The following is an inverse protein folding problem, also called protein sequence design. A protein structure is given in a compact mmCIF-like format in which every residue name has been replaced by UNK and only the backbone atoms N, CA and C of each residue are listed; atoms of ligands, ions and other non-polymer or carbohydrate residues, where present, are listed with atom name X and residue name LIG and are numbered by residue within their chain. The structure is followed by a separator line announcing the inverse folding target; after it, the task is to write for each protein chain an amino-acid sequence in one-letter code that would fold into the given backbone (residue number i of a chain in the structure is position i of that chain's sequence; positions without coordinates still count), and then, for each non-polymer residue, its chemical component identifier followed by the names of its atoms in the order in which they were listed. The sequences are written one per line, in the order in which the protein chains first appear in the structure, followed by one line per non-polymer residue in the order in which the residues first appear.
data_IF_136291585002
#
_entry.id   IF_136291585002
#
_cell.length_a   1.000
_cell.length_b   1.000
_cell.length_c   1.000
_cell.angle_alpha   90.00
_cell.angle_beta   90.00
_cell.angle_gamma   90.00
#
_symmetry.space_group_name_H-M   'P 1'
#
loop_
_entity.id
_entity.type
_entity.pdbx_description
1 polymer ?
#
# COMPACT_ATOMS: atom_id res chain seq x y z
N UNK A 1 -5.36 -6.89 17.80
CA UNK A 1 -5.37 -6.30 16.31
C UNK A 1 -5.12 -4.85 16.69
N UNK A 2 -4.30 -3.85 16.41
CA UNK A 2 -3.80 -2.94 16.67
C UNK A 2 -3.33 -2.00 14.88
N UNK A 3 -4.81 -1.46 14.82
CA UNK A 3 -4.63 -0.76 13.77
C UNK A 3 -3.51 0.80 13.84
N UNK A 4 -2.95 0.98 12.87
CA UNK A 4 -1.83 2.30 13.16
C UNK A 4 -1.58 2.97 12.01
N UNK A 5 -1.76 4.62 12.21
CA UNK A 5 -2.26 5.57 10.80
C UNK A 5 -0.68 5.71 10.47
N UNK A 6 -0.45 5.04 9.32
CA UNK A 6 0.78 5.35 8.62
C UNK A 6 1.29 6.84 7.99
N UNK A 7 2.14 7.72 8.45
CA UNK A 7 2.22 8.76 8.14
C UNK A 7 3.54 9.15 7.66
N UNK A 8 3.61 8.06 7.16
CA UNK A 8 5.35 7.96 6.36
C UNK A 8 5.51 6.63 6.42
N UNK A 9 6.16 5.92 5.75
CA UNK A 9 6.76 4.84 4.77
C UNK A 9 8.20 4.85 4.51
N UNK A 10 9.16 4.71 5.01
CA UNK A 10 10.12 4.40 4.79
C UNK A 10 10.68 3.35 3.30
N UNK A 11 11.73 3.58 2.91
CA UNK A 11 12.44 2.37 1.53
C UNK A 11 12.12 1.24 2.49
N UNK A 12 12.67 1.24 3.45
CA UNK A 12 12.89 -0.51 4.05
C UNK A 12 10.96 -0.96 4.54
N UNK A 13 10.29 -0.23 4.95
CA UNK A 13 9.17 -0.21 5.77
C UNK A 13 8.57 -0.80 3.93
N UNK A 14 8.72 0.03 3.03
CA UNK A 14 7.68 -0.62 1.35
C UNK A 14 8.37 -1.73 1.16
N UNK A 15 9.84 -2.36 0.87
CA UNK A 15 10.51 -3.48 0.56
C UNK A 15 10.02 -4.78 0.96
N UNK A 16 9.22 -4.79 2.83
CA UNK A 16 9.24 -5.32 3.34
C UNK A 16 7.37 -6.14 3.11
N UNK A 17 6.69 -4.95 2.70
CA UNK A 17 5.38 -5.28 2.38
C UNK A 17 5.59 -5.34 0.92
N UNK A 18 6.15 -5.23 -0.22
CA UNK A 18 6.34 -5.59 -1.16
C UNK A 18 6.66 -7.09 -1.27
N UNK A 19 7.74 -7.67 -1.03
CA UNK A 19 8.36 -8.81 -0.49
C UNK A 19 7.31 -9.91 -0.20
N UNK A 20 6.30 -9.76 1.12
CA UNK A 20 5.02 -10.12 1.61
C UNK A 20 3.98 -10.04 0.37
N UNK A 21 3.77 -9.08 -0.26
CA UNK A 21 2.71 -9.08 -1.26
C UNK A 21 3.04 -9.93 -2.30
N UNK A 22 4.38 -10.02 -2.48
CA UNK A 22 4.62 -11.13 -3.89
C UNK A 22 4.86 -12.58 -3.22
N UNK A 23 4.94 -12.94 -2.32
CA UNK A 23 4.91 -14.33 -1.41
C UNK A 23 3.72 -14.55 -0.81
N UNK A 24 3.12 -14.16 -0.54
CA UNK A 24 1.38 -14.18 -0.38
C UNK A 24 0.69 -14.32 -1.76
N UNK A 25 1.20 -14.22 -2.83
CA UNK A 25 0.64 -13.74 -4.26
C UNK A 25 -0.56 -12.62 -4.24
N UNK A 26 -0.34 -11.76 -3.25
CA UNK A 26 -1.36 -10.76 -3.49
C UNK A 26 -0.87 -9.16 -3.86
N UNK A 27 -0.22 -9.08 -5.28
CA UNK A 27 0.46 -8.17 -5.92
C UNK A 27 -0.34 -6.66 -5.79
N UNK A 28 -0.57 -6.48 -4.90
CA UNK A 28 -1.91 -5.46 -4.57
C UNK A 28 -0.79 -4.14 -4.93
N UNK A 29 0.34 -4.10 -4.15
CA UNK A 29 1.40 -3.10 -4.46
C UNK A 29 1.30 -2.42 -5.69
N UNK A 30 2.02 -3.43 -6.65
CA UNK A 30 2.19 -3.29 -7.91
C UNK A 30 1.22 -2.69 -8.77
N UNK A 31 0.06 -3.28 -8.10
CA UNK A 31 -1.62 -3.55 -8.74
C UNK A 31 -1.87 -1.59 -8.48
N UNK A 32 -1.38 -0.95 -7.07
CA UNK A 32 -1.70 0.29 -6.71
C UNK A 32 -0.83 1.56 -7.26
N UNK A 33 0.73 0.81 -7.57
CA UNK A 33 1.75 1.63 -8.01
C UNK A 33 0.95 2.13 -9.64
N UNK A 34 0.50 1.00 -10.21
CA UNK A 34 0.07 0.96 -11.55
C UNK A 34 -0.84 2.05 -11.95
N UNK A 35 -1.95 1.61 -11.11
CA UNK A 35 -3.22 2.39 -11.01
C UNK A 35 -2.94 3.87 -10.69
N UNK A 36 -1.73 4.39 -9.66
CA UNK A 36 -1.34 5.48 -9.46
C UNK A 36 -0.78 6.28 -10.44
N UNK A 37 0.30 5.32 -11.27
CA UNK A 37 1.11 6.34 -12.68
C UNK A 37 -0.04 6.05 -13.80
N UNK A 38 -1.09 5.61 -14.35
CA UNK A 38 -2.57 5.04 -15.16
C UNK A 38 -3.32 6.26 -14.90
N UNK A 39 -3.56 6.83 -13.20
CA UNK A 39 -4.28 7.86 -13.29
C UNK A 39 -6.21 6.73 -12.78
N UNK A 40 -5.83 5.80 -12.42
CA UNK A 40 -6.99 4.93 -12.53
C UNK A 40 -7.16 5.41 -10.88
N UNK A 41 -6.43 5.44 -9.87
CA UNK A 41 -6.52 5.62 -8.49
C UNK A 41 -5.56 6.56 -7.99
N UNK A 42 -6.00 7.51 -7.85
CA UNK A 42 -5.07 8.61 -7.54
C UNK A 42 -5.49 9.38 -5.98
N UNK A 43 -6.39 8.66 -4.95
CA UNK A 43 -6.62 8.90 -3.95
C UNK A 43 -6.97 10.20 -4.11
N UNK A 44 -8.02 10.86 -4.33
CA UNK A 44 -8.01 12.60 -4.89
C UNK A 44 -9.46 12.59 -4.42
N UNK A 45 -10.42 11.73 -3.65
CA UNK A 45 -11.41 11.88 -3.15
C UNK A 45 -11.49 11.91 -2.04
N UNK A 46 -12.49 12.27 -1.06
CA UNK A 46 -12.38 12.69 0.15
C UNK A 46 -13.06 11.37 0.26
N UNK A 47 -12.33 10.90 1.75
CA UNK A 47 -12.09 9.88 2.84
C UNK A 47 -11.79 8.46 1.89
N UNK A 48 -10.73 8.41 0.83
CA UNK A 48 -9.88 7.63 0.07
C UNK A 48 -8.89 7.40 1.15
N UNK A 49 -8.73 6.52 1.35
CA UNK A 49 -7.00 6.02 2.50
C UNK A 49 -6.77 4.42 2.17
N UNK A 50 -5.38 4.39 2.12
CA UNK A 50 -4.76 3.26 2.08
C UNK A 50 -4.46 2.50 3.66
N UNK A 51 -4.96 1.65 4.42
CA UNK A 51 -4.69 1.10 5.30
C UNK A 51 -3.40 -0.17 5.02
N UNK A 52 -2.45 -0.24 5.93
CA UNK A 52 -1.46 -1.30 5.70
C UNK A 52 -2.48 -1.92 7.64
N UNK A 53 -2.49 -3.33 7.94
CA UNK A 53 -2.82 -4.14 8.99
C UNK A 53 -1.14 -4.75 9.37
N UNK A 54 -0.27 -4.61 10.41
CA UNK A 54 1.01 -5.28 10.62
C UNK A 54 1.09 -6.38 11.94
N UNK A 55 1.69 -7.26 11.81
CA UNK A 55 1.40 -8.42 12.85
C UNK A 55 2.68 -8.31 13.77
#
# INVERSE_FOLDING_TARGET
MKIIRLTYLGEHDIKELLTESQEEGFFFLTKLIVEYKNGQNVFNKTGERLWGVYG
#
